data_IF_183642500478
#
_entry.id   IF_183642500478
#
_cell.length_a   1.000
_cell.length_b   1.000
_cell.length_c   1.000
_cell.angle_alpha   90.00
_cell.angle_beta   90.00
_cell.angle_gamma   90.00
#
_symmetry.space_group_name_H-M   'P 1'
#
loop_
_entity.id
_entity.type
_entity.pdbx_description
1 polymer ?
#
# COMPACT_ATOMS: atom_id res chain seq x y z
N UNK A 1 -2.90 -39.69 -8.19
CA UNK A 1 -3.47 -39.60 -6.92
C UNK A 1 -2.69 -38.69 -5.94
N UNK A 2 -2.32 -37.54 -6.71
CA UNK A 2 -1.38 -36.41 -6.07
C UNK A 2 -1.85 -34.69 -5.84
N UNK A 3 -3.65 -34.45 -6.49
CA UNK A 3 -4.37 -33.16 -6.67
C UNK A 3 -5.24 -33.53 -5.04
N UNK A 4 -5.05 -34.43 -4.46
CA UNK A 4 -6.47 -34.17 -3.60
C UNK A 4 -5.45 -33.31 -1.74
N UNK A 5 -4.49 -33.79 -1.78
CA UNK A 5 -3.61 -32.55 -0.91
C UNK A 5 -3.78 -31.78 -0.60
N UNK A 6 -3.66 -31.17 -1.62
CA UNK A 6 -3.89 -29.90 -1.45
C UNK A 6 -5.16 -28.92 -1.32
N UNK A 7 -6.70 -29.57 -1.32
CA UNK A 7 -7.49 -29.04 -0.68
C UNK A 7 -7.87 -29.26 0.40
N UNK A 8 -7.03 -30.43 0.89
CA UNK A 8 -7.23 -30.60 2.76
C UNK A 8 -6.44 -29.84 3.77
N UNK A 9 -5.22 -29.06 3.00
CA UNK A 9 -5.06 -27.81 4.05
C UNK A 9 -5.26 -26.13 3.64
N UNK A 10 -6.95 -26.25 2.79
CA UNK A 10 -7.41 -25.24 2.93
C UNK A 10 -8.86 -25.98 4.11
N UNK A 11 -8.58 -26.96 4.18
CA UNK A 11 -10.14 -27.07 5.51
C UNK A 11 -9.86 -27.10 7.09
N UNK A 12 -8.88 -25.88 7.36
CA UNK A 12 -8.76 -25.74 8.83
C UNK A 12 -9.35 -24.61 8.47
N UNK A 13 -10.75 -24.40 8.64
CA UNK A 13 -11.42 -23.20 9.43
C UNK A 13 -10.90 -22.46 10.31
N UNK A 14 -9.56 -21.18 9.79
CA UNK A 14 -9.00 -20.90 10.52
C UNK A 14 -10.07 -19.93 11.27
N UNK A 15 -10.26 -19.78 12.10
CA UNK A 15 -11.91 -18.79 12.88
C UNK A 15 -10.94 -17.74 12.49
N UNK A 16 -11.60 -16.70 11.98
CA UNK A 16 -11.68 -15.33 12.06
C UNK A 16 -11.32 -14.91 13.15
N UNK A 17 -10.09 -14.12 13.46
CA UNK A 17 -9.44 -13.98 15.26
C UNK A 17 -9.79 -12.25 15.36
N UNK A 18 -10.73 -11.89 16.13
CA UNK A 18 -10.20 -10.46 16.70
C UNK A 18 -8.72 -9.87 16.29
N UNK A 19 -8.78 -8.82 16.66
CA UNK A 19 -7.01 -8.39 16.79
C UNK A 19 -6.61 -8.56 18.05
N UNK A 20 -5.88 -9.05 17.78
CA UNK A 20 -4.97 -9.74 18.82
C UNK A 20 -3.73 -8.59 19.70
N UNK A 21 -4.39 -7.55 19.01
CA UNK A 21 -3.16 -6.41 19.83
C UNK A 21 -4.67 -6.12 21.09
N UNK A 22 -4.53 -5.68 21.82
CA UNK A 22 -5.37 -4.84 22.62
C UNK A 22 -6.10 -3.73 21.96
N UNK A 23 -7.28 -3.82 22.74
CA UNK A 23 -8.22 -2.42 22.12
C UNK A 23 -7.51 -1.13 22.02
N UNK A 24 -6.42 -0.96 23.34
CA UNK A 24 -6.03 0.46 23.27
C UNK A 24 -4.78 0.30 22.71
N UNK A 25 -4.38 -0.43 21.81
CA UNK A 25 -3.33 -0.44 20.54
C UNK A 25 -3.91 -0.50 19.54
N UNK A 26 -4.84 -0.26 19.54
CA UNK A 26 -5.31 0.52 17.80
C UNK A 26 -5.72 1.97 17.96
N UNK A 27 -6.07 2.00 17.10
CA UNK A 27 -5.78 3.54 16.49
C UNK A 27 -7.18 3.92 16.05
N UNK A 28 -8.18 4.94 17.00
CA UNK A 28 -9.79 4.95 16.12
C UNK A 28 -9.98 6.20 16.33
N UNK A 29 -9.36 7.39 15.78
CA UNK A 29 -9.43 8.28 16.03
C UNK A 29 -9.84 8.85 14.52
N UNK A 30 -10.79 10.20 14.32
CA UNK A 30 -11.57 10.26 13.58
C UNK A 30 -11.85 11.74 12.98
N UNK A 31 -10.96 12.33 13.92
CA UNK A 31 -10.88 13.95 13.62
C UNK A 31 -9.19 14.27 13.89
N UNK A 32 -9.04 15.35 13.01
CA UNK A 32 -7.55 16.06 13.19
C UNK A 32 -7.62 16.84 12.82
N UNK A 33 -7.11 18.26 13.71
CA UNK A 33 -7.27 19.58 13.52
C UNK A 33 -6.41 20.28 12.08
N UNK A 34 -5.37 19.21 11.75
CA UNK A 34 -4.92 19.37 10.17
C UNK A 34 -4.63 18.66 9.62
N UNK A 35 -3.56 18.20 8.91
CA UNK A 35 -3.23 17.17 7.90
C UNK A 35 -3.25 16.27 8.35
N UNK A 36 -3.77 15.18 8.03
CA UNK A 36 -4.13 14.17 8.29
C UNK A 36 -3.95 12.54 7.10
N UNK A 37 -3.59 11.68 7.40
CA UNK A 37 -3.24 10.88 6.99
C UNK A 37 -4.37 9.41 7.55
N UNK A 38 -5.24 9.81 6.22
CA UNK A 38 -6.60 8.28 6.29
C UNK A 38 -6.58 7.20 5.73
N UNK A 39 -6.19 6.44 6.93
CA UNK A 39 -6.43 4.97 6.65
C UNK A 39 -7.90 4.44 6.24
N UNK A 40 -7.81 3.58 5.17
CA UNK A 40 -9.01 3.16 4.01
C UNK A 40 -8.90 1.99 4.24
N UNK A 41 -8.20 1.12 5.07
CA UNK A 41 -7.89 -0.27 5.12
C UNK A 41 -7.29 -0.79 3.64
N UNK A 42 -6.38 -1.74 3.95
CA UNK A 42 -5.92 -2.91 3.36
C UNK A 42 -4.49 -2.30 3.21
N UNK A 43 -4.03 -1.98 1.95
CA UNK A 43 -3.17 -1.10 1.45
C UNK A 43 -3.33 0.19 1.22
N UNK A 44 -4.72 0.73 1.77
CA UNK A 44 -5.38 1.76 1.61
C UNK A 44 -4.84 2.93 2.01
N UNK A 45 -4.57 4.02 1.55
CA UNK A 45 -4.03 5.16 2.41
C UNK A 45 -4.73 6.85 1.80
N UNK A 46 -5.37 8.14 2.29
CA UNK A 46 -5.59 8.80 1.33
C UNK A 46 -5.20 9.83 2.15
N UNK A 47 -4.32 11.14 1.08
CA UNK A 47 -4.00 11.91 2.22
C UNK A 47 -4.18 13.08 1.62
N UNK A 48 -5.20 14.06 1.70
CA UNK A 48 -4.96 15.67 1.41
C UNK A 48 -3.84 16.70 2.01
N UNK A 49 -3.53 17.52 0.82
CA UNK A 49 -1.97 18.23 0.71
C UNK A 49 -2.43 19.48 -0.16
N UNK A 50 -2.84 20.63 0.11
CA UNK A 50 -2.42 22.31 -0.51
C UNK A 50 -3.55 21.85 -2.09
N UNK A 51 -4.89 21.42 -1.26
CA UNK A 51 -6.09 21.19 -2.52
C UNK A 51 -5.97 20.19 -3.62
N UNK A 52 -4.91 19.63 -3.38
CA UNK A 52 -4.06 17.97 -3.87
C UNK A 52 -3.93 16.62 -3.10
N UNK A 53 -4.04 15.59 -3.63
CA UNK A 53 -4.10 14.93 -2.68
C UNK A 53 -3.16 13.30 -2.72
N UNK A 54 -2.73 12.59 -2.14
CA UNK A 54 -2.43 11.24 -2.37
C UNK A 54 -3.25 10.19 -2.39
N UNK A 55 -3.03 9.09 -2.50
CA UNK A 55 -3.47 8.31 -2.72
C UNK A 55 -3.30 6.66 -2.97
N UNK A 56 -2.90 5.69 -1.70
CA UNK A 56 -1.86 4.53 -2.24
C UNK A 56 -3.02 3.80 -2.10
N UNK A 57 -2.60 2.48 -2.87
CA UNK A 57 -3.42 1.18 -3.29
C UNK A 57 -4.86 0.88 -2.53
N UNK A 58 -6.23 1.84 -3.45
CA UNK A 58 -7.41 1.59 -2.98
C UNK A 58 -7.83 0.41 -2.77
N UNK A 59 -8.32 -0.28 -1.64
CA UNK A 59 -9.53 -1.58 -1.52
C UNK A 59 -10.40 -1.69 -0.69
N UNK A 60 -11.50 -1.78 -0.93
CA UNK A 60 -12.87 -1.86 -0.70
C UNK A 60 -13.79 -3.08 -1.14
N UNK A 61 -13.31 -3.61 -1.71
CA UNK A 61 -14.62 -4.50 -2.80
C UNK A 61 -14.19 -5.88 -1.82
N UNK A 62 -13.13 -6.42 -1.42
CA UNK A 62 -12.75 -6.98 -0.48
C UNK A 62 -13.24 -8.32 -0.71
N UNK A 63 -13.59 -8.94 -1.95
CA UNK A 63 -14.04 -10.19 -2.06
C UNK A 63 -13.60 -11.56 -1.67
N UNK A 64 -14.81 -12.43 -0.95
CA UNK A 64 -14.47 -13.58 -0.52
C UNK A 64 -15.51 -14.82 -1.16
N UNK A 65 -15.05 -15.90 -1.27
CA UNK A 65 -15.47 -16.99 -2.00
C UNK A 65 -17.04 -17.53 -1.28
N UNK A 66 -17.74 -17.52 -2.11
CA UNK A 66 -19.59 -17.31 -1.67
C UNK A 66 -20.02 -16.47 -0.78
N UNK A 67 -19.18 -15.27 -0.64
CA UNK A 67 -19.22 -14.19 0.45
C UNK A 67 -19.36 -14.76 1.81
N UNK A 68 -18.42 -15.57 2.10
CA UNK A 68 -18.19 -16.11 3.38
C UNK A 68 -16.83 -15.29 3.29
N UNK A 69 -16.88 -14.52 4.44
CA UNK A 69 -15.95 -13.59 5.00
C UNK A 69 -15.06 -14.65 6.02
N UNK A 70 -13.72 -13.98 5.62
CA UNK A 70 -12.73 -15.14 5.94
C UNK A 70 -12.00 -16.35 4.99
N UNK A 71 -12.88 -16.53 3.89
CA UNK A 71 -12.32 -17.16 2.87
C UNK A 71 -11.82 -16.74 1.70
N UNK A 72 -11.13 -17.40 1.21
CA UNK A 72 -10.35 -16.41 0.11
C UNK A 72 -11.10 -16.63 -1.50
N UNK A 73 -10.87 -16.15 -2.13
CA UNK A 73 -12.49 -15.97 -3.30
C UNK A 73 -11.26 -16.70 -4.69
N UNK A 74 -11.92 -17.33 -5.39
CA UNK A 74 -11.19 -17.35 -6.73
C UNK A 74 -11.65 -16.55 -7.75
N UNK A 75 -12.88 -16.02 -7.76
CA UNK A 75 -13.13 -15.06 -9.02
C UNK A 75 -13.31 -13.50 -7.96
N UNK A 76 -12.81 -12.99 -8.61
CA UNK A 76 -12.39 -11.33 -8.44
C UNK A 76 -13.29 -10.45 -9.10
N UNK A 77 -14.37 -9.74 -8.71
CA UNK A 77 -14.61 -8.23 -9.08
C UNK A 77 -15.01 -7.28 -8.62
N UNK A 78 -14.46 -5.84 -8.97
CA UNK A 78 -14.87 -4.97 -8.22
C UNK A 78 -15.86 -4.53 -7.80
N UNK A 79 -16.60 -3.87 -6.85
CA UNK A 79 -18.09 -4.02 -6.49
C UNK A 79 -18.18 -2.40 -6.37
N UNK A 80 -18.66 -1.15 -7.50
CA UNK A 80 -18.67 0.15 -7.66
C UNK A 80 -19.73 0.60 -6.56
N UNK A 81 -20.96 -0.43 -5.81
CA UNK A 81 -21.54 0.36 -5.08
C UNK A 81 -20.57 0.10 -3.66
N UNK A 82 -20.62 -0.91 -3.65
CA UNK A 82 -19.36 -1.00 -2.04
C UNK A 82 -18.34 0.49 -2.31
N UNK A 83 -17.55 0.42 -2.97
CA UNK A 83 -16.70 1.39 -3.55
C UNK A 83 -17.01 2.87 -3.06
N UNK A 84 -18.54 3.10 -4.04
CA UNK A 84 -19.31 4.02 -3.63
C UNK A 84 -19.48 4.70 -2.09
N UNK A 85 -19.89 3.91 -1.42
CA UNK A 85 -20.17 4.10 -0.03
C UNK A 85 -19.67 4.04 0.93
N UNK A 86 -18.43 3.45 0.65
CA UNK A 86 -17.43 3.62 1.82
C UNK A 86 -16.15 4.40 1.46
N UNK A 87 -15.92 5.26 0.48
CA UNK A 87 -14.60 5.88 -0.17
C UNK A 87 -14.92 7.22 0.39
N UNK A 88 -14.40 7.89 1.01
CA UNK A 88 -14.22 9.33 1.54
C UNK A 88 -14.26 10.21 0.35
N UNK A 89 -14.13 11.31 0.00
CA UNK A 89 -14.07 12.18 -1.13
C UNK A 89 -12.77 11.90 -1.35
N UNK A 90 -12.45 12.31 -2.77
CA UNK A 90 -10.99 11.77 -3.60
C UNK A 90 -10.92 12.82 -4.80
N UNK A 91 -11.80 13.66 -5.30
CA UNK A 91 -11.97 14.58 -5.99
C UNK A 91 -10.49 15.12 -6.31
N UNK A 92 -10.31 15.31 -5.14
CA UNK A 92 -8.78 16.22 -5.22
C UNK A 92 -7.60 15.42 -5.18
N UNK A 93 -7.59 14.19 -5.24
CA UNK A 93 -6.58 13.41 -5.47
C UNK A 93 -6.15 13.47 -7.30
N UNK A 94 -4.54 13.74 -7.23
CA UNK A 94 -3.80 13.86 -8.27
C UNK A 94 -2.61 12.89 -8.75
N UNK A 95 -2.26 12.41 -7.25
CA UNK A 95 -1.41 11.14 -7.73
C UNK A 95 -1.95 9.86 -6.98
N UNK A 96 -2.48 8.83 -7.52
CA UNK A 96 -2.19 7.59 -7.50
C UNK A 96 -1.68 6.30 -7.12
N UNK A 97 -0.85 5.89 -5.96
CA UNK A 97 0.56 5.15 -5.89
C UNK A 97 0.28 3.55 -5.88
N UNK A 98 0.49 2.98 -6.59
CA UNK A 98 0.08 1.36 -6.85
C UNK A 98 1.53 0.59 -7.00
N UNK A 99 1.90 0.06 -5.56
CA UNK A 99 3.44 -0.72 -5.37
C UNK A 99 2.93 -1.98 -5.89
N UNK A 100 2.07 -2.58 -6.11
CA UNK A 100 1.87 -3.95 -7.03
C UNK A 100 0.76 -4.25 -7.85
N UNK A 101 0.66 -5.27 -8.36
CA UNK A 101 -0.88 -5.47 -9.25
C UNK A 101 -2.05 -6.44 -8.96
N UNK A 102 -1.41 -6.95 -7.87
CA UNK A 102 -2.42 -7.84 -6.61
C UNK A 102 -3.70 -7.42 -6.51
N UNK A 103 -4.80 -8.33 -6.56
CA UNK A 103 -6.59 -7.72 -6.34
C UNK A 103 -6.37 -6.57 -5.32
N UNK A 104 -5.99 -7.25 -4.41
CA UNK A 104 -6.05 -6.73 -3.13
C UNK A 104 -5.22 -5.00 -3.21
N UNK A 105 -5.01 -5.03 -3.96
CA UNK A 105 -4.15 -3.24 -4.26
C UNK A 105 -4.56 -2.71 -5.44
N UNK A 106 -4.99 -3.62 -6.59
CA UNK A 106 -5.29 -2.73 -7.95
C UNK A 106 -7.16 -3.04 -8.48
N UNK A 107 -7.57 -4.00 -7.84
CA UNK A 107 -9.23 -4.39 -8.48
C UNK A 107 -9.74 -3.31 -8.67
N UNK A 108 -10.30 -2.33 -7.45
CA UNK A 108 -10.91 -1.07 -7.36
C UNK A 108 -10.28 -0.12 -7.99
N UNK A 109 -8.80 -0.02 -8.37
CA UNK A 109 -8.57 1.24 -9.13
C UNK A 109 -9.09 1.93 -10.11
N UNK A 110 -9.34 0.97 -11.03
CA UNK A 110 -10.14 1.78 -12.69
C UNK A 110 -11.47 2.26 -12.14
N UNK A 111 -12.46 1.38 -11.25
CA UNK A 111 -13.90 2.35 -10.61
C UNK A 111 -13.65 3.59 -9.99
N UNK A 112 -12.54 3.36 -9.19
CA UNK A 112 -11.85 4.56 -8.32
C UNK A 112 -11.74 5.41 -9.44
N UNK A 113 -10.70 5.51 -9.68
CA UNK A 113 -11.00 6.74 -11.03
C UNK A 113 -11.88 7.33 -12.08
N UNK A 114 -12.85 6.17 -12.36
CA UNK A 114 -14.03 6.69 -13.32
C UNK A 114 -14.81 7.59 -12.16
N UNK A 115 -14.91 7.28 -10.87
CA UNK A 115 -16.58 7.64 -10.58
C UNK A 115 -15.69 8.84 -9.31
N UNK A 116 -14.52 8.27 -8.02
CA UNK A 116 -14.31 8.74 -6.71
C UNK A 116 -13.00 9.71 -7.01
N UNK A 117 -12.02 9.29 -7.99
CA UNK A 117 -10.90 10.31 -8.09
C UNK A 117 -10.92 10.42 -9.66
N UNK A 118 -11.58 11.09 -10.24
CA UNK A 118 -11.78 11.34 -11.56
C UNK A 118 -10.45 12.21 -12.23
N UNK A 119 -9.36 13.13 -11.01
CA UNK A 119 -8.43 13.73 -11.61
C UNK A 119 -7.50 13.53 -10.98
N UNK A 120 -7.31 11.45 -10.62
CA UNK A 120 -6.21 11.31 -10.64
C UNK A 120 -5.40 10.65 -11.85
N UNK A 121 -3.69 10.61 -11.61
CA UNK A 121 -3.82 9.97 -12.69
C UNK A 121 -2.42 8.83 -11.75
N UNK A 122 -2.76 7.23 -12.30
CA UNK A 122 -1.92 6.27 -11.66
C UNK A 122 -0.35 6.22 -12.37
N UNK A 123 0.25 5.87 -11.38
CA UNK A 123 1.38 5.24 -11.06
C UNK A 123 1.72 4.14 -10.78
N UNK A 124 2.41 3.05 -11.36
CA UNK A 124 2.40 1.74 -10.82
C UNK A 124 3.71 1.15 -11.98
N UNK A 125 4.11 -0.34 -11.66
CA UNK A 125 4.70 -0.85 -12.53
C UNK A 125 4.22 -0.85 -13.80
N UNK A 126 4.88 -1.89 -14.99
CA UNK A 126 4.26 -2.12 -16.38
C UNK A 126 3.01 -2.95 -16.63
N UNK A 127 2.99 -4.09 -15.41
CA UNK A 127 1.85 -4.80 -15.08
C UNK A 127 0.29 -4.18 -14.58
N UNK A 128 0.77 -3.09 -13.87
CA UNK A 128 -0.35 -2.46 -13.21
C UNK A 128 -1.18 -1.68 -14.17
N UNK A 129 0.28 -1.01 -15.25
CA UNK A 129 -0.58 -0.02 -16.83
C UNK A 129 -1.11 -1.00 -17.42
N UNK A 130 -0.85 -2.39 -17.85
CA UNK A 130 -1.32 -3.10 -18.94
C UNK A 130 -2.38 -3.65 -18.19
N UNK A 131 -2.40 -3.74 -17.08
CA UNK A 131 -4.17 -4.40 -16.44
C UNK A 131 -5.43 -3.09 -16.57
N UNK A 132 -4.50 -2.09 -16.36
CA UNK A 132 -5.18 -1.07 -16.35
C UNK A 132 -5.85 -0.86 -17.88
N UNK A 133 -4.77 -0.65 -18.82
CA UNK A 133 -5.07 -0.16 -19.89
C UNK A 133 -6.16 -1.42 -20.53
N UNK A 134 -6.15 -2.62 -20.02
CA UNK A 134 -7.49 -3.58 -20.49
C UNK A 134 -8.61 -3.37 -19.83
N UNK A 135 -8.63 -2.34 -18.36
CA UNK A 135 -10.28 -1.77 -18.76
C UNK A 135 -10.37 -0.96 -18.38
N UNK A 136 -9.44 0.32 -19.15
CA UNK A 136 -9.72 1.15 -19.89
C UNK A 136 -9.80 0.89 -21.25
N UNK A 137 -10.00 -0.01 -21.77
CA UNK A 137 -9.58 -0.31 -23.52
C UNK A 137 -10.44 0.99 -24.86
N UNK A 138 -11.36 1.33 -23.91
CA UNK A 138 -12.52 2.20 -24.79
C UNK A 138 -12.54 3.61 -24.20
N UNK A 139 -11.97 3.89 -23.66
CA UNK A 139 -11.42 5.17 -22.80
C UNK A 139 -10.32 6.08 -22.94
N UNK A 140 -9.87 6.53 -24.31
CA UNK A 140 -8.76 7.17 -24.49
C UNK A 140 -8.21 8.34 -23.20
N UNK A 141 -9.34 8.78 -22.72
CA UNK A 141 -8.58 9.95 -21.93
C UNK A 141 -8.32 9.29 -20.31
N UNK A 142 -8.89 8.24 -19.82
CA UNK A 142 -8.30 7.45 -18.74
C UNK A 142 -7.02 6.66 -19.12
N UNK A 143 -6.87 6.16 -20.12
CA UNK A 143 -5.18 5.68 -21.27
C UNK A 143 -3.89 6.52 -20.58
N UNK A 144 -4.54 7.95 -20.78
CA UNK A 144 -3.20 9.22 -20.87
C UNK A 144 -3.19 9.11 -19.59
N UNK A 145 -3.66 9.02 -18.36
CA UNK A 145 -3.46 8.77 -17.05
C UNK A 145 -2.45 7.40 -16.40
N UNK A 146 -2.09 6.77 -17.36
CA UNK A 146 -1.42 5.55 -16.87
C UNK A 146 0.00 5.49 -17.23
N UNK A 147 0.76 5.88 -16.19
CA UNK A 147 2.18 5.90 -15.78
C UNK A 147 3.36 4.90 -15.54
N UNK A 148 3.63 4.28 -16.23
CA UNK A 148 4.92 3.28 -16.12
C UNK A 148 5.61 3.66 -15.30
N UNK A 149 6.40 3.60 -13.55
CA UNK A 149 7.31 4.29 -13.33
C UNK A 149 8.37 3.29 -13.21
N UNK A 150 8.98 1.88 -13.95
CA UNK A 150 10.10 1.61 -13.69
C UNK A 150 11.16 2.26 -14.84
N UNK A 151 11.08 3.16 -15.48
CA UNK A 151 12.00 4.14 -15.85
C UNK A 151 12.31 5.01 -15.24
N UNK A 152 11.74 5.44 -14.11
CA UNK A 152 11.97 6.71 -13.01
C UNK A 152 12.71 5.40 -11.49
N UNK A 153 12.34 4.61 -11.66
CA UNK A 153 12.68 3.98 -10.07
C UNK A 153 14.14 3.53 -9.52
N UNK A 154 14.03 4.02 -8.39
CA UNK A 154 15.29 3.79 -7.21
C UNK A 154 15.89 2.48 -7.42
N UNK A 155 17.29 2.07 -7.88
CA UNK A 155 17.37 0.31 -7.78
C UNK A 155 17.80 0.97 -6.27
N UNK A 156 17.65 -0.64 -5.83
CA UNK A 156 18.15 -1.29 -4.23
C UNK A 156 19.30 -0.62 -4.41
N UNK A 157 19.97 -0.46 -2.84
CA UNK A 157 20.82 0.09 -2.57
C UNK A 157 21.90 -1.05 -2.49
N UNK A 158 22.86 -0.71 -2.90
CA UNK A 158 24.42 -2.00 -3.25
C UNK A 158 25.49 -1.13 -2.28
N UNK A 159 25.83 -1.69 -0.92
CA UNK A 159 27.27 -1.62 -0.38
C UNK A 159 28.10 -1.36 -1.46
N UNK A 160 28.32 -2.07 -2.38
CA UNK A 160 29.55 -1.49 -3.65
C UNK A 160 28.94 -0.43 -4.77
N UNK A 161 28.30 0.26 -4.72
CA UNK A 161 27.50 1.46 -5.67
C UNK A 161 26.87 2.47 -4.62
N UNK A 162 26.82 3.35 -4.89
CA UNK A 162 25.33 4.07 -4.51
C UNK A 162 24.53 3.58 -5.60
N UNK A 163 23.48 3.33 -5.30
CA UNK A 163 22.33 2.77 -6.41
C UNK A 163 21.72 3.78 -7.10
N UNK A 164 21.32 3.86 -8.46
CA UNK A 164 20.70 4.71 -8.58
C UNK A 164 19.35 5.29 -8.25
N UNK A 165 19.77 7.05 -7.59
CA UNK A 165 18.43 6.86 -6.39
C UNK A 165 17.21 7.46 -7.00
N UNK A 166 17.03 6.84 -8.35
CA UNK A 166 15.75 6.75 -9.41
C UNK A 166 14.92 8.26 -9.11
N UNK A 167 14.12 9.10 -10.09
CA UNK A 167 13.89 10.22 -10.05
C UNK A 167 12.46 10.29 -9.50
N UNK A 168 12.51 11.78 -9.49
CA UNK A 168 10.68 12.93 -8.66
C UNK A 168 10.26 12.26 -9.83
N UNK A 169 8.85 12.07 -9.85
CA UNK A 169 7.57 12.40 -10.52
C UNK A 169 7.09 13.37 -9.73
N UNK A 170 6.38 14.47 -9.93
CA UNK A 170 6.06 15.68 -9.25
C UNK A 170 4.36 15.56 -10.03
N UNK A 171 3.34 15.61 -8.92
CA UNK A 171 1.97 15.84 -9.22
C UNK A 171 1.88 17.19 -9.81
N UNK A 172 0.74 17.16 -10.71
CA UNK A 172 0.36 18.41 -11.82
C UNK A 172 0.34 19.57 -10.86
N UNK A 173 -0.04 19.70 -9.75
CA UNK A 173 0.18 21.32 -9.43
C UNK A 173 1.23 21.01 -8.43
N UNK A 174 2.19 20.03 -8.08
CA UNK A 174 3.87 20.08 -7.71
C UNK A 174 3.20 20.65 -6.12
N UNK A 175 2.75 20.75 -5.84
CA UNK A 175 2.70 20.33 -4.39
C UNK A 175 3.31 18.89 -3.25
N UNK A 176 3.08 17.76 -4.51
CA UNK A 176 2.75 16.36 -3.96
C UNK A 176 4.44 16.10 -5.31
N UNK A 177 5.46 14.56 -4.56
CA UNK A 177 6.67 14.46 -5.52
C UNK A 177 6.30 13.00 -4.98
N UNK A 178 6.59 11.91 -5.75
CA UNK A 178 6.77 10.60 -5.90
C UNK A 178 8.02 9.98 -6.03
N UNK A 179 8.43 8.98 -5.75
CA UNK A 179 9.78 8.49 -6.07
C UNK A 179 9.66 6.74 -5.93
N UNK A 180 9.33 6.11 -7.24
CA UNK A 180 9.33 4.34 -7.21
C UNK A 180 10.69 3.98 -6.52
N UNK A 181 10.15 3.42 -5.76
CA UNK A 181 12.09 2.40 -5.28
C UNK A 181 11.48 0.96 -5.80
N UNK A 182 12.45 0.30 -6.07
CA UNK A 182 12.45 -1.21 -6.23
C UNK A 182 12.69 -2.05 -4.87
N UNK A 183 11.32 -2.69 -5.01
CA UNK A 183 11.06 -3.57 -3.80
C UNK A 183 10.74 -4.89 -4.34
N UNK A 184 10.40 -5.87 -3.06
CA UNK A 184 9.73 -7.28 -2.99
C UNK A 184 8.71 -7.27 -2.99
N UNK A 185 7.65 -8.36 -2.99
CA UNK A 185 6.66 -9.30 -2.20
C UNK A 185 7.13 -10.14 -1.28
N UNK A 186 6.54 -10.17 -0.21
CA UNK A 186 6.35 -11.48 0.90
C UNK A 186 5.81 -12.78 0.08
N UNK A 187 5.89 -13.40 0.68
CA UNK A 187 5.23 -15.07 0.26
C UNK A 187 4.14 -15.31 0.84
N UNK A 188 3.17 -15.37 0.09
CA UNK A 188 1.87 -15.69 0.53
C UNK A 188 1.93 -16.62 1.53
N UNK A 189 2.72 -17.69 1.40
CA UNK A 189 2.66 -19.40 2.19
C UNK A 189 3.71 -19.46 2.27
N UNK A 190 4.28 -19.99 3.11
CA UNK A 190 5.73 -20.70 3.38
C UNK A 190 6.79 -19.61 2.51
N UNK A 191 7.02 -18.16 2.22
CA UNK A 191 7.32 -17.80 1.45
C UNK A 191 8.04 -17.98 -0.18
N UNK A 192 6.55 -18.58 -0.68
CA UNK A 192 6.09 -18.94 -1.55
C UNK A 192 4.85 -17.85 -2.16
N UNK A 193 5.34 -16.61 -3.16
CA UNK A 193 4.64 -16.04 -4.03
C UNK A 193 3.38 -17.58 -4.85
N UNK A 194 2.30 -17.22 -5.09
CA UNK A 194 1.21 -17.82 -5.00
C UNK A 194 1.17 -16.75 -6.44
N UNK A 195 0.97 -15.93 -6.46
CA UNK A 195 0.31 -14.93 -7.74
C UNK A 195 1.74 -14.65 -8.26
N UNK A 196 2.49 -14.87 -8.74
CA UNK A 196 3.91 -14.02 -9.69
C UNK A 196 3.04 -13.96 -11.18
N UNK A 197 4.29 -13.24 -11.83
CA UNK A 197 4.34 -12.96 -13.13
C UNK A 197 4.16 -11.43 -13.34
N UNK A 198 4.07 -11.05 -14.34
CA UNK A 198 4.07 -9.66 -15.12
C UNK A 198 3.26 -9.74 -16.33
N UNK A 199 2.75 -8.40 -16.75
CA UNK A 199 1.79 -8.55 -18.30
C UNK A 199 2.55 -7.73 -18.27
N UNK A 200 3.52 -8.25 -19.88
CA UNK A 200 4.54 -6.79 -20.68
C UNK A 200 3.74 -5.97 -21.41
N UNK A 201 2.24 -6.48 -22.04
CA UNK A 201 1.22 -6.05 -22.58
C UNK A 201 -0.31 -6.42 -22.27
N UNK A 202 -0.92 -5.37 -22.51
CA UNK A 202 -2.21 -5.61 -21.85
C UNK A 202 -2.85 -6.62 -22.03
N UNK A 203 -3.83 -7.51 -20.78
CA UNK A 203 -4.43 -8.81 -21.35
C UNK A 203 -4.94 -8.99 -22.53
N UNK A 204 -5.46 -10.15 -23.03
CA UNK A 204 -6.07 -10.30 -24.33
C UNK A 204 -7.44 -10.61 -23.93
N UNK A 205 -7.80 -11.20 -22.48
CA UNK A 205 -8.87 -11.40 -21.63
C UNK A 205 -9.63 -10.98 -20.77
N UNK A 206 -10.41 -11.40 -19.96
CA UNK A 206 -11.14 -10.85 -18.34
C UNK A 206 -10.68 -11.12 -17.51
N UNK A 207 -10.07 -10.15 -16.26
CA UNK A 207 -9.62 -10.71 -15.29
C UNK A 207 -10.53 -11.03 -14.44
N UNK A 208 -10.79 -12.43 -14.76
CA UNK A 208 -11.93 -13.19 -13.99
C UNK A 208 -11.76 -13.53 -12.23
N UNK A 209 -10.73 -14.12 -12.36
CA UNK A 209 -9.98 -14.78 -11.24
C UNK A 209 -8.38 -14.24 -10.48
N UNK A 210 -8.61 -15.04 -9.29
CA UNK A 210 -7.06 -14.10 -8.58
C UNK A 210 -5.82 -14.11 -9.07
N UNK A 211 -5.95 -15.38 -9.81
CA UNK A 211 -4.91 -16.06 -10.86
C UNK A 211 -4.10 -14.83 -11.94
N UNK A 212 -5.42 -13.72 -12.15
CA UNK A 212 -5.05 -12.52 -13.78
C UNK A 212 -4.38 -11.67 -13.30
N UNK A 213 -4.17 -11.25 -11.69
CA UNK A 213 -4.23 -10.25 -10.82
C UNK A 213 -2.47 -10.27 -10.45
N UNK A 214 -1.69 -10.96 -11.86
CA UNK A 214 -0.27 -11.21 -11.35
C UNK A 214 0.16 -10.10 -10.85
N UNK A 215 1.73 -10.14 -9.80
CA UNK A 215 2.06 -9.54 -8.89
C UNK A 215 2.78 -8.13 -9.86
N UNK A 216 3.56 -8.39 -10.90
CA UNK A 216 4.39 -7.53 -11.60
C UNK A 216 5.71 -7.53 -10.64
N UNK A 217 6.33 -6.13 -11.03
CA UNK A 217 7.19 -5.87 -10.33
C UNK A 217 6.76 -4.93 -9.54
N UNK A 218 6.76 -5.02 -8.00
CA UNK A 218 6.82 -4.64 -6.54
C UNK A 218 7.66 -3.27 -7.07
N UNK A 219 7.07 -2.08 -6.09
CA UNK A 219 7.28 -0.59 -5.86
C UNK A 219 7.35 -0.44 -4.37
N UNK A 220 7.86 0.18 -3.90
CA UNK A 220 7.76 0.92 -2.57
C UNK A 220 7.92 2.35 -2.91
N UNK A 221 7.05 3.66 -2.00
CA UNK A 221 7.31 4.90 -2.73
C UNK A 221 7.95 5.81 -1.41
N UNK A 222 8.89 6.77 -1.99
CA UNK A 222 8.77 7.59 -1.30
C UNK A 222 8.18 9.10 -2.20
N UNK A 223 7.47 9.54 -0.67
CA UNK A 223 6.64 10.78 -1.06
C UNK A 223 7.04 12.14 0.20
N UNK A 224 7.36 13.21 -0.90
CA UNK A 224 7.35 14.45 -0.07
C UNK A 224 6.04 15.73 -0.81
N UNK A 225 5.63 15.68 0.81
CA UNK A 225 4.50 17.07 0.77
C UNK A 225 5.47 17.96 0.61
N UNK A 226 5.37 18.95 -0.61
CA UNK A 226 5.77 20.51 -0.16
C UNK A 226 5.22 21.60 -0.21
N UNK A 227 6.04 22.83 0.25
CA UNK A 227 5.48 23.95 0.40
C UNK A 227 5.19 24.75 -0.84
N UNK A 228 4.48 25.89 -0.75
CA UNK A 228 4.85 26.67 -1.63
C UNK A 228 6.58 27.56 -2.94
N UNK A 229 6.90 27.11 -1.46
CA UNK A 229 8.62 27.31 -2.02
C UNK A 229 8.96 25.77 -2.61
N UNK A 230 8.45 24.92 -2.69
CA UNK A 230 8.92 23.60 -3.34
C UNK A 230 9.72 22.47 -2.42
N UNK A 231 10.02 22.98 -1.46
CA UNK A 231 10.74 22.97 -0.01
C UNK A 231 9.57 21.54 0.39
N UNK A 232 10.32 19.95 0.67
CA UNK A 232 9.32 19.14 1.37
C UNK A 232 9.13 19.55 2.86
N UNK A 233 8.23 19.49 3.38
CA UNK A 233 7.55 19.71 4.48
C UNK A 233 7.80 18.38 5.57
N UNK A 234 7.12 17.32 4.28
CA UNK A 234 7.00 15.82 4.88
C UNK A 234 7.83 15.13 4.30
N UNK A 235 8.66 14.20 4.40
CA UNK A 235 8.57 12.63 3.92
C UNK A 235 8.17 11.35 4.33
N UNK A 236 7.31 11.00 3.35
CA UNK A 236 6.27 9.63 3.59
C UNK A 236 7.64 8.41 2.88
N UNK A 237 7.97 7.15 3.91
CA UNK A 237 8.28 6.10 3.29
C UNK A 237 6.49 5.33 3.34
N UNK A 238 6.66 4.31 2.27
CA UNK A 238 5.16 3.43 2.02
C UNK A 238 6.40 2.00 1.46
N UNK A 239 6.21 0.83 2.42
CA UNK A 239 6.00 -0.38 1.81
C UNK A 239 4.56 -1.17 1.56
N UNK A 240 4.39 -1.06 0.37
CA UNK A 240 2.94 -1.66 -0.69
C UNK A 240 3.43 -3.15 0.10
N UNK A 241 4.34 -3.88 0.10
CA UNK A 241 4.37 -5.16 0.71
C UNK A 241 5.41 -5.22 1.97
N UNK A 242 5.75 -6.22 2.80
CA UNK A 242 6.83 -6.58 3.23
C UNK A 242 7.91 -7.07 2.10
N UNK A 243 9.39 -6.68 2.56
CA UNK A 243 10.32 -6.84 1.49
C UNK A 243 11.74 -6.88 2.35
N UNK A 244 12.20 -8.22 2.14
CA UNK A 244 13.58 -8.54 2.93
C UNK A 244 14.67 -7.53 2.04
N UNK A 245 15.42 -7.15 3.25
CA UNK A 245 16.25 -6.19 2.96
C UNK A 245 17.34 -5.85 1.76
N UNK A 246 18.14 -5.32 0.99
CA UNK A 246 17.58 -4.16 1.28
C UNK A 246 16.44 -3.48 -0.01
N UNK A 247 15.49 -4.28 -0.59
CA UNK A 247 14.76 -4.23 -1.01
C UNK A 247 13.23 -3.19 -0.31
N UNK A 248 13.00 -2.23 -1.60
CA UNK A 248 12.10 -1.45 -0.88
C UNK A 248 12.80 -0.50 0.46
N UNK A 249 14.36 -0.03 0.76
CA UNK A 249 15.17 0.97 1.39
C UNK A 249 15.04 2.30 0.47
N UNK A 250 14.15 3.22 1.20
CA UNK A 250 14.41 4.51 0.32
C UNK A 250 15.85 4.96 -0.08
N UNK A 251 16.16 5.58 -1.18
CA UNK A 251 17.38 5.61 -1.53
C UNK A 251 17.73 7.06 -0.87
N UNK A 252 19.29 7.58 -0.49
CA UNK A 252 19.77 8.67 -0.03
C UNK A 252 19.11 10.07 -0.42
N UNK A 253 18.56 10.73 -0.07
CA UNK A 253 18.71 12.07 -0.26
C UNK A 253 19.37 13.21 0.16
N UNK A 254 20.18 14.53 -0.79
CA UNK A 254 21.00 15.06 -0.39
C UNK A 254 20.50 16.15 0.17
N UNK A 255 19.21 16.45 0.26
CA UNK A 255 18.38 17.30 1.17
C UNK A 255 18.30 17.39 2.59
N UNK A 256 18.85 16.38 3.21
CA UNK A 256 18.71 15.96 4.88
C UNK A 256 17.36 16.06 5.81
N UNK A 257 16.20 15.78 4.67
CA UNK A 257 15.20 15.59 5.21
C UNK A 257 15.08 14.25 5.42
N UNK A 258 15.19 13.82 6.70
CA UNK A 258 14.35 12.85 7.32
C UNK A 258 12.74 11.86 7.01
N UNK A 259 12.78 10.87 7.09
CA UNK A 259 11.62 10.39 6.62
C UNK A 259 10.68 10.79 8.25
N UNK A 260 9.57 11.41 7.86
CA UNK A 260 8.94 11.80 8.86
C UNK A 260 7.78 10.68 8.94
N UNK A 261 7.34 9.66 8.31
CA UNK A 261 6.29 8.64 8.60
C UNK A 261 6.82 7.31 7.74
N UNK A 262 6.83 6.96 8.53
CA UNK A 262 7.14 4.81 7.54
C UNK A 262 5.55 3.90 7.83
N UNK A 263 5.10 3.76 6.76
CA UNK A 263 4.10 3.04 6.37
C UNK A 263 4.60 1.51 5.86
N UNK A 264 4.11 0.80 6.77
CA UNK A 264 4.53 -0.87 7.28
C UNK A 264 3.43 -1.82 6.68
N UNK A 265 3.29 -2.79 6.05
CA UNK A 265 2.57 -3.75 5.49
C UNK A 265 3.14 -5.05 6.51
N UNK A 266 1.55 -5.01 7.30
CA UNK A 266 2.01 -6.51 8.20
C UNK A 266 1.74 -7.57 7.38
N UNK A 267 1.21 -7.60 6.01
CA UNK A 267 0.95 -9.05 5.63
C UNK A 267 2.03 -9.99 5.14
N UNK A 268 2.01 -10.70 5.86
CA UNK A 268 2.94 -12.18 5.45
C UNK A 268 4.36 -11.69 6.26
N UNK A 269 4.44 -10.40 7.14
CA UNK A 269 5.92 -9.71 7.52
C UNK A 269 6.92 -11.28 8.19
N UNK A 270 6.39 -11.79 8.59
CA UNK A 270 7.07 -12.84 9.63
C UNK A 270 7.79 -13.91 8.68
N UNK A 271 7.36 -13.93 7.63
CA UNK A 271 7.68 -14.79 6.37
C UNK A 271 9.35 -13.72 5.51
N UNK A 272 9.89 -12.58 6.00
CA UNK A 272 10.35 -11.59 5.29
C UNK A 272 11.89 -11.44 6.59
N UNK A 273 12.75 -11.89 6.10
CA UNK A 273 14.02 -11.86 7.08
C UNK A 273 14.20 -10.42 7.22
N UNK A 274 14.43 -9.93 8.31
CA UNK A 274 14.60 -8.94 9.18
C UNK A 274 13.50 -7.65 8.96
N UNK A 275 12.84 -7.98 8.50
CA UNK A 275 12.01 -7.05 8.14
C UNK A 275 11.06 -6.86 9.43
N UNK A 276 10.08 -5.59 9.92
CA UNK A 276 10.56 -4.49 9.25
C UNK A 276 12.28 -4.11 10.15
N UNK A 277 12.35 -4.84 10.96
CA UNK A 277 13.81 -4.09 11.95
C UNK A 277 14.70 -3.18 11.01
N UNK A 278 14.98 -4.02 10.46
CA UNK A 278 16.08 -3.56 9.09
C UNK A 278 16.21 -2.18 8.42
N UNK A 279 14.62 -2.21 8.49
CA UNK A 279 13.94 -0.78 7.78
C UNK A 279 14.40 0.37 8.84
N UNK A 280 13.09 0.04 9.46
CA UNK A 280 13.10 1.14 11.21
C UNK A 280 14.82 1.32 11.69
N UNK A 281 15.59 0.59 11.63
CA UNK A 281 16.89 0.68 12.08
C UNK A 281 17.71 1.76 11.17
N UNK A 282 17.48 1.93 9.35
CA UNK A 282 17.74 2.79 8.79
C UNK A 282 17.02 3.60 8.55
N UNK A 283 15.37 4.08 8.59
CA UNK A 283 14.82 5.20 8.23
C UNK A 283 14.23 6.56 9.52
N UNK A 284 14.57 5.60 10.70
CA UNK A 284 14.69 6.07 12.23
C UNK A 284 13.25 7.27 11.83
N UNK A 285 11.70 7.22 11.76
CA UNK A 285 10.79 7.51 11.60
C UNK A 285 10.54 8.48 12.89
N UNK A 286 9.54 9.15 12.45
CA UNK A 286 8.75 9.89 14.06
C UNK A 286 7.60 9.12 14.21
N UNK A 287 6.83 8.53 12.94
CA UNK A 287 5.45 7.95 12.97
C UNK A 287 5.71 6.81 12.47
N UNK A 288 5.35 6.03 13.15
CA UNK A 288 5.47 4.09 12.14
C UNK A 288 3.86 3.85 12.05
N UNK A 289 3.08 3.42 11.13
CA UNK A 289 1.83 3.24 10.68
C UNK A 289 2.14 1.79 10.34
N UNK A 290 0.97 0.99 10.85
CA UNK A 290 1.47 -0.42 10.18
C UNK A 290 -0.38 -0.90 9.85
N UNK A 291 -0.61 -1.04 8.71
CA UNK A 291 -1.54 -1.38 7.52
C UNK A 291 -1.55 -2.76 7.31
N UNK A 292 -2.39 -2.91 6.41
CA UNK A 292 -2.89 -4.28 5.54
C UNK A 292 -2.56 -5.33 6.53
N UNK A 293 -3.19 -5.34 7.65
CA UNK A 293 -3.13 -6.43 8.82
C UNK A 293 -4.60 -7.06 9.05
N UNK A 294 -5.65 -6.12 8.37
CA UNK A 294 -6.81 -6.99 9.28
C UNK A 294 -7.63 -7.80 7.72
N UNK A 295 -8.59 -8.45 7.92
CA UNK A 295 -8.72 -9.57 6.47
C UNK A 295 -9.14 -8.89 5.52
N UNK A 296 -9.05 -9.16 4.21
CA UNK A 296 -9.68 -8.46 3.36
C UNK A 296 -10.31 -9.58 2.97
N UNK A 297 -10.69 -10.36 3.08
CA UNK A 297 -11.54 -11.62 2.55
C UNK A 297 -12.94 -11.51 2.82
N UNK A 298 -13.79 -10.42 2.08
CA UNK A 298 -14.94 -9.99 2.71
C UNK A 298 -15.30 -9.35 3.98
N UNK A 299 -14.29 -7.98 4.14
CA UNK A 299 -14.46 -7.51 5.46
C UNK A 299 -15.50 -7.18 5.54
N UNK A 300 -15.29 -6.15 6.89
CA UNK A 300 -16.38 -5.31 7.42
C UNK A 300 -16.09 -4.30 8.30
N UNK A 301 -16.27 -3.15 7.43
CA UNK A 301 -15.23 -2.13 8.28
C UNK A 301 -15.81 -1.86 10.30
N UNK A 302 -17.38 -2.48 10.24
CA UNK A 302 -17.73 -2.47 11.44
C UNK A 302 -17.49 -3.82 12.55
N UNK A 303 -16.95 -4.95 11.72
CA UNK A 303 -16.32 -6.00 12.83
C UNK A 303 -15.09 -6.49 11.76
N UNK A 304 -13.98 -5.82 11.88
CA UNK A 304 -12.89 -5.73 11.73
C UNK A 304 -12.13 -7.10 12.71
N UNK A 305 -11.51 -8.14 11.56
CA UNK A 305 -10.97 -9.27 11.88
C UNK A 305 -9.80 -9.55 11.11
N UNK A 306 -8.78 -9.97 12.20
CA UNK A 306 -7.28 -10.17 11.00
C UNK A 306 -7.53 -11.28 10.32
N UNK A 307 -6.38 -11.04 9.43
CA UNK A 307 -5.68 -11.73 8.34
C UNK A 307 -5.36 -13.91 9.24
N UNK A 308 -6.04 -14.51 8.64
CA UNK A 308 -5.58 -15.94 9.01
C UNK A 308 -4.55 -16.21 9.22
N UNK A 309 -3.42 -16.24 10.23
CA UNK A 309 -2.19 -16.35 10.37
C UNK A 309 -1.25 -15.25 10.42
N UNK A 310 -1.55 -14.17 10.13
CA UNK A 310 -1.06 -12.86 10.44
C UNK A 310 -0.85 -12.65 12.15
N UNK A 311 0.32 -12.81 12.77
CA UNK A 311 0.79 -12.06 13.58
C UNK A 311 1.10 -10.58 14.19
N UNK A 312 0.05 -10.21 13.81
CA UNK A 312 0.28 -8.98 14.36
C UNK A 312 0.62 -8.59 15.61
N UNK A 313 0.30 -8.97 16.93
CA UNK A 313 0.95 -8.38 18.44
C UNK A 313 2.71 -8.74 18.23
N UNK A 314 3.45 -9.72 17.29
CA UNK A 314 4.70 -9.93 17.00
C UNK A 314 4.94 -8.57 15.91
N UNK A 315 4.20 -8.34 14.79
CA UNK A 315 5.01 -7.13 14.27
C UNK A 315 4.69 -5.93 14.89
N UNK A 316 3.82 -5.66 16.10
CA UNK A 316 3.63 -4.45 17.05
C UNK A 316 4.83 -4.39 18.25
N UNK A 317 5.16 -5.83 18.70
CA UNK A 317 6.71 -5.64 19.42
C UNK A 317 7.51 -5.84 18.99
N UNK A 318 7.89 -5.83 17.55
CA UNK A 318 9.26 -5.91 16.77
C UNK A 318 9.62 -4.66 16.36
N UNK A 319 8.54 -3.82 15.85
CA UNK A 319 8.03 -2.22 15.95
C UNK A 319 8.89 -1.45 16.74
N UNK A 320 8.10 -1.65 18.27
CA UNK A 320 8.31 -1.08 19.18
C UNK A 320 9.94 -0.99 20.03
N UNK A 321 10.23 -1.82 19.45
CA UNK A 321 11.72 -2.60 19.78
C UNK A 321 12.97 -2.25 19.12
N UNK A 322 12.62 -1.47 17.85
CA UNK A 322 13.87 -0.71 16.83
C UNK A 322 13.27 0.59 16.61
N UNK A 323 11.95 1.42 17.59
CA UNK A 323 11.69 2.89 17.60
C UNK A 323 12.80 3.15 18.94
N UNK A 324 12.40 4.62 18.73
CA UNK A 324 13.00 5.03 20.04
C UNK A 324 11.37 5.21 21.22
N UNK A 325 11.08 5.44 22.35
CA UNK A 325 9.98 5.78 22.72
C UNK A 325 9.77 7.39 22.45
N UNK A 326 10.36 8.08 21.74
CA UNK A 326 9.67 8.88 21.33
C UNK A 326 8.49 9.15 20.16
N UNK A 327 9.40 7.80 18.96
CA UNK A 327 8.36 7.46 17.82
C UNK A 327 6.80 7.12 18.27
N UNK A 328 5.72 7.44 17.47
CA UNK A 328 4.59 7.24 17.33
C UNK A 328 4.40 6.16 16.42
N UNK A 329 3.59 5.12 17.39
CA UNK A 329 3.11 3.79 16.38
C UNK A 329 2.10 3.83 16.37
N UNK A 330 1.03 3.81 14.92
CA UNK A 330 -0.09 3.19 15.09
C UNK A 330 -0.95 2.12 14.17
N UNK A 331 -1.27 1.78 15.16
CA UNK A 331 -2.13 0.14 14.04
C UNK A 331 -3.68 0.53 14.01
N UNK A 332 -4.01 1.32 13.01
CA UNK A 332 -5.26 1.76 12.44
C UNK A 332 -6.23 1.36 12.31
N UNK A 333 -7.54 0.87 13.00
CA UNK A 333 -8.73 0.57 12.11
C UNK A 333 -8.97 1.52 10.81
N UNK A 334 -9.47 0.81 10.36
CA UNK A 334 -9.92 1.33 8.71
C UNK A 334 -11.51 2.53 9.59
N UNK A 335 -10.62 3.49 8.11
CA UNK A 335 -11.46 4.46 8.24
C UNK A 335 -11.02 5.71 9.18
N UNK A 336 -9.57 5.58 9.89
CA UNK A 336 -9.54 6.07 10.81
C UNK A 336 -8.52 7.22 10.26
N UNK A 337 -8.74 8.63 10.83
CA UNK A 337 -7.27 9.37 10.36
C UNK A 337 -6.22 9.46 11.26
N UNK A 338 -4.66 9.56 11.20
CA UNK A 338 -3.79 9.90 12.13
C UNK A 338 -3.29 11.53 11.53
N UNK A 339 -3.24 12.04 12.39
CA UNK A 339 -2.73 13.77 12.56
C UNK A 339 -1.26 12.99 11.81
N UNK A 340 -0.79 14.02 11.07
CA UNK A 340 0.58 14.09 10.96
C UNK A 340 1.91 14.43 11.94
N UNK A 341 2.92 14.40 12.17
CA UNK A 341 3.44 15.10 13.02
C UNK A 341 3.45 16.51 13.00
N UNK A 342 3.81 17.18 13.57
CA UNK A 342 4.41 18.96 13.98
C UNK A 342 5.60 18.98 12.74
N UNK A 343 5.70 20.02 11.57
CA UNK A 343 6.32 19.94 10.79
C UNK A 343 8.40 19.84 11.25
N UNK A 344 8.96 19.55 11.11
CA UNK A 344 10.57 19.81 11.19
C UNK A 344 10.52 21.27 11.16
N UNK A 345 11.33 21.94 12.57
CA UNK A 345 11.99 23.00 12.37
C UNK A 345 12.75 23.03 11.29
N UNK A 346 12.74 24.29 10.18
CA UNK A 346 14.10 24.45 9.54
C UNK A 346 15.13 24.74 10.13
N UNK A 347 16.12 23.58 9.79
CA UNK A 347 17.55 23.99 10.32
C UNK A 347 17.95 25.23 9.38
N UNK A 348 17.80 26.53 9.89
CA UNK A 348 18.33 27.92 8.64
C UNK A 348 19.76 27.13 8.70
#
# INVERSE_FOLDING_TARGET
MRGLWLVLALTLCGCLSKPQVGAHQLWAGQEASGPALHYLGVGGWLLPWHGEGVLFAPSFTNPALAGITGIPPIKVKSDPVKIQQMMPDARFVSMLLVGHAHYDHLLDVSDIMKKQAPNAQVYGSETVVNILHYQFRDDPQQLRRLHNVLPQIASVPDISRPGDSGKWIYSDQGFIRAKPIRSMHAGHIFGVDLLPGIYTSPPDEPLDTVWDWRLGTPVAWLVDLLDEQKNPVYRIHYQDSAATPPWGFPPWEPDGKRIDIEILCAGSWHQVYHYPAALLDFTKPRIVLIGHWENFFGNKPDDVRIIPGLDLKGMVEIVRRHVTPKTSVFTPLPFTKIPLPAPQARHL
#
